data_IF_536903449586
#
_entry.id   IF_536903449586
#
_cell.length_a   1.000
_cell.length_b   1.000
_cell.length_c   1.000
_cell.angle_alpha   90.00
_cell.angle_beta   90.00
_cell.angle_gamma   90.00
#
_symmetry.space_group_name_H-M   'P 1'
#
loop_
_entity.id
_entity.type
_entity.pdbx_description
1 polymer ?
#
# COMPACT_ATOMS: atom_id res chain seq x y z
N UNK A 1 47.43 44.60 1.18
CA UNK A 1 46.41 45.79 1.01
C UNK A 1 45.44 44.96 0.77
N UNK A 2 44.36 43.97 1.14
CA UNK A 2 43.87 44.43 2.55
C UNK A 2 43.16 42.52 3.12
N UNK A 3 43.76 42.25 4.38
CA UNK A 3 42.59 41.47 4.82
C UNK A 3 41.76 40.43 4.84
N UNK A 4 42.93 39.08 5.63
CA UNK A 4 42.46 37.96 5.97
C UNK A 4 41.13 38.51 7.40
N UNK A 5 40.68 37.23 8.52
CA UNK A 5 40.58 36.40 8.37
C UNK A 5 39.10 35.50 9.11
N UNK A 6 38.92 34.56 9.02
CA UNK A 6 38.67 33.12 10.21
C UNK A 6 36.86 33.41 10.03
N UNK A 7 36.32 32.08 10.80
CA UNK A 7 35.17 31.84 11.01
C UNK A 7 34.14 31.49 10.81
N UNK A 8 33.30 29.90 10.88
CA UNK A 8 33.30 28.74 12.22
C UNK A 8 33.39 27.49 11.61
N UNK A 9 33.17 26.35 12.28
CA UNK A 9 33.12 25.32 12.97
C UNK A 9 31.42 25.38 13.03
N UNK A 10 30.87 24.12 12.97
CA UNK A 10 29.69 23.55 12.96
C UNK A 10 29.00 22.97 11.83
N UNK A 11 28.17 21.82 11.69
CA UNK A 11 27.89 20.83 13.34
C UNK A 11 27.21 19.49 12.66
N UNK A 12 27.68 18.66 12.97
CA UNK A 12 27.46 17.70 12.61
C UNK A 12 25.94 17.26 13.43
N UNK A 13 25.16 16.91 11.54
CA UNK A 13 23.51 17.36 12.22
C UNK A 13 23.30 15.45 11.84
N UNK A 14 23.31 14.87 12.67
CA UNK A 14 22.67 13.41 12.83
C UNK A 14 21.09 13.17 12.54
N UNK A 15 20.93 13.16 11.41
CA UNK A 15 19.22 12.95 10.59
C UNK A 15 19.31 11.69 11.58
N UNK A 16 18.68 11.35 12.51
CA UNK A 16 18.21 9.96 12.79
C UNK A 16 16.87 9.85 12.15
N UNK A 17 17.32 9.08 11.07
CA UNK A 17 16.07 8.61 10.09
C UNK A 17 15.53 7.52 11.21
N UNK A 18 14.32 7.94 12.04
CA UNK A 18 13.87 6.77 12.70
C UNK A 18 12.57 6.01 11.71
N UNK A 19 13.04 5.12 11.34
CA UNK A 19 12.29 3.45 10.58
C UNK A 19 11.69 3.26 11.55
N UNK A 20 10.36 4.32 11.50
CA UNK A 20 8.89 3.67 11.78
C UNK A 20 8.40 2.09 11.10
N UNK A 21 8.55 0.76 11.75
CA UNK A 21 8.32 -0.13 11.70
C UNK A 21 7.16 0.03 11.61
N UNK A 22 5.96 -0.14 10.81
CA UNK A 22 4.38 -0.10 10.66
C UNK A 22 4.25 -1.50 11.16
N UNK A 23 3.01 -1.83 12.46
CA UNK A 23 2.66 -3.17 13.30
C UNK A 23 1.98 -3.65 12.43
N UNK A 24 1.99 -4.33 11.25
CA UNK A 24 1.61 -5.18 10.62
C UNK A 24 1.75 -6.69 10.73
N UNK A 25 2.16 -7.02 11.99
CA UNK A 25 2.22 -8.24 12.36
C UNK A 25 2.04 -8.76 13.90
N UNK A 26 0.71 -9.32 14.61
CA UNK A 26 1.02 -10.20 14.94
C UNK A 26 -0.36 -10.73 15.06
N UNK A 27 -0.43 -12.16 14.64
CA UNK A 27 -1.32 -13.54 14.89
C UNK A 27 -0.73 -14.24 16.07
N UNK A 28 -1.77 -14.81 16.59
CA UNK A 28 -1.77 -15.11 18.12
C UNK A 28 -1.28 -16.50 18.02
N UNK A 29 -0.75 -16.43 18.62
CA UNK A 29 -0.47 -18.52 19.74
C UNK A 29 -1.27 -18.65 20.33
N UNK A 30 -2.26 -19.94 20.24
CA UNK A 30 -2.98 -19.87 21.27
C UNK A 30 -2.51 -21.58 22.19
N UNK A 31 -3.13 -21.46 23.48
CA UNK A 31 -3.05 -22.09 24.92
C UNK A 31 -2.47 -23.77 24.46
N UNK A 32 -1.53 -24.33 25.33
CA UNK A 32 -1.99 -25.80 25.75
C UNK A 32 -1.97 -25.44 27.61
N UNK A 33 -3.04 -25.92 28.07
CA UNK A 33 -2.91 -25.68 29.44
C UNK A 33 -2.65 -27.29 30.20
N UNK A 34 -2.26 -27.72 31.32
CA UNK A 34 -2.16 -29.47 31.95
C UNK A 34 -1.86 -28.61 33.12
N UNK A 35 -2.50 -29.56 34.47
CA UNK A 35 -2.74 -28.92 35.71
C UNK A 35 -1.60 -29.70 36.97
N UNK A 36 -1.22 -29.05 37.44
CA UNK A 36 -0.40 -29.58 38.86
C UNK A 36 -1.75 -29.51 40.46
N UNK A 37 -1.73 -30.54 40.90
CA UNK A 37 -2.83 -30.54 42.22
C UNK A 37 -2.07 -30.08 43.43
N UNK A 38 -2.66 -30.23 44.42
CA UNK A 38 -2.97 -29.86 46.24
C UNK A 38 -2.01 -29.58 46.66
N UNK A 39 -1.97 -28.58 47.86
CA UNK A 39 -2.28 -29.10 49.07
C UNK A 39 -3.03 -28.14 50.38
N UNK A 40 -3.45 -28.44 51.29
CA UNK A 40 -4.48 -27.56 51.73
C UNK A 40 -3.66 -26.86 53.27
N UNK A 41 -4.11 -25.69 53.67
CA UNK A 41 -3.78 -24.85 54.71
C UNK A 41 -4.54 -23.46 55.05
N UNK A 42 -5.88 -23.69 55.64
CA UNK A 42 -6.46 -22.35 55.76
C UNK A 42 -5.88 -21.73 57.32
N UNK A 43 -6.30 -20.09 56.88
CA UNK A 43 -6.70 -18.72 57.86
C UNK A 43 -6.97 -17.96 57.43
N UNK A 44 -7.79 -17.16 57.47
CA UNK A 44 -8.67 -15.83 57.81
C UNK A 44 -9.04 -14.91 56.68
N UNK A 45 -9.52 -13.76 56.47
CA UNK A 45 -9.96 -13.20 55.67
C UNK A 45 -8.97 -11.74 55.76
N UNK A 46 -8.86 -11.58 54.46
CA UNK A 46 -8.16 -9.84 54.60
C UNK A 46 -9.25 -8.75 53.27
N UNK A 47 -9.04 -8.20 53.96
CA UNK A 47 -9.57 -6.72 52.88
C UNK A 47 -9.55 -6.99 51.25
N UNK A 48 -11.08 -6.73 50.65
CA UNK A 48 -11.42 -7.02 49.15
C UNK A 48 -10.09 -5.72 48.44
N UNK A 49 -9.32 -6.61 47.34
CA UNK A 49 -8.89 -5.83 45.96
C UNK A 49 -10.17 -6.13 44.70
N UNK A 50 -10.90 -5.63 44.64
CA UNK A 50 -11.46 -5.92 43.50
C UNK A 50 -10.62 -5.41 42.54
N UNK A 51 -10.28 -6.63 41.89
CA UNK A 51 -9.06 -6.34 40.30
C UNK A 51 -10.33 -5.54 39.75
N UNK A 52 -9.48 -4.11 39.93
CA UNK A 52 -10.29 -2.67 38.77
C UNK A 52 -10.00 -3.41 37.45
N UNK A 53 -11.56 -3.62 37.03
CA UNK A 53 -11.40 -3.66 35.15
C UNK A 53 -10.74 -2.66 34.96
N UNK A 54 -9.27 -2.92 34.63
CA UNK A 54 -9.03 -1.65 33.68
C UNK A 54 -9.64 -1.41 32.53
N UNK A 55 -10.86 -0.95 32.48
CA UNK A 55 -11.21 -0.17 31.51
C UNK A 55 -10.09 0.35 30.26
N UNK A 56 -9.86 -0.88 29.48
CA UNK A 56 -9.11 -1.28 28.11
C UNK A 56 -9.17 0.21 27.64
N UNK A 57 -8.38 0.64 27.60
CA UNK A 57 -8.28 2.32 26.49
C UNK A 57 -8.96 1.52 25.56
N UNK A 58 -9.85 2.00 24.71
CA UNK A 58 -10.17 1.58 23.25
C UNK A 58 -8.91 1.76 22.57
N UNK A 59 -8.55 0.46 21.46
CA UNK A 59 -7.37 0.53 20.55
C UNK A 59 -7.69 2.20 19.28
N UNK A 60 -7.34 3.27 19.68
CA UNK A 60 -7.41 4.15 18.72
C UNK A 60 -8.12 3.98 17.61
N UNK A 61 -9.30 4.45 17.08
CA UNK A 61 -9.70 4.62 16.20
C UNK A 61 -8.21 4.72 14.98
N UNK A 62 -8.22 3.49 14.08
CA UNK A 62 -7.36 3.77 12.79
C UNK A 62 -7.34 5.20 12.16
N UNK A 63 -6.16 5.63 12.46
CA UNK A 63 -5.90 7.32 12.45
C UNK A 63 -4.27 7.28 12.12
N UNK A 64 -3.73 6.15 11.39
CA UNK A 64 -2.72 5.55 10.55
C UNK A 64 -2.35 5.99 8.99
N UNK A 65 -3.54 7.02 8.44
CA UNK A 65 -3.37 7.39 7.47
C UNK A 65 -4.49 6.75 6.40
N UNK A 66 -5.72 6.93 6.81
CA UNK A 66 -7.09 6.67 6.38
C UNK A 66 -7.93 7.88 5.56
N UNK A 67 -7.01 8.87 4.98
CA UNK A 67 -7.23 9.79 4.03
C UNK A 67 -7.74 9.09 3.10
N UNK A 68 -9.12 8.87 2.39
CA UNK A 68 -9.33 8.38 1.17
C UNK A 68 -8.21 8.92 -0.01
N UNK A 69 -8.25 7.58 -0.88
CA UNK A 69 -7.25 7.38 -1.78
C UNK A 69 -7.80 8.14 -2.76
N UNK A 70 -6.86 9.68 -3.33
CA UNK A 70 -7.81 10.46 -4.12
C UNK A 70 -7.96 9.88 -5.55
N UNK A 71 -8.86 10.76 -6.30
CA UNK A 71 -9.20 10.08 -7.58
C UNK A 71 -8.10 11.46 -8.44
N UNK A 72 -7.55 11.02 -9.33
CA UNK A 72 -6.99 11.18 -10.79
C UNK A 72 -7.63 11.16 -11.93
N UNK A 73 -6.75 11.82 -13.03
CA UNK A 73 -7.67 11.76 -14.31
C UNK A 73 -7.59 10.43 -14.76
N UNK A 74 -8.38 9.76 -15.41
CA UNK A 74 -8.34 8.61 -16.60
C UNK A 74 -7.22 8.33 -17.37
N UNK A 75 -6.66 9.84 -17.94
CA UNK A 75 -6.28 9.88 -19.29
C UNK A 75 -6.67 9.34 -20.50
N UNK A 76 -6.03 9.40 -21.79
CA UNK A 76 -7.13 8.75 -22.82
C UNK A 76 -6.83 7.50 -23.57
N UNK A 77 -5.97 6.67 -22.33
CA UNK A 77 -6.45 5.54 -23.03
C UNK A 77 -6.99 4.18 -22.25
N UNK A 78 -7.62 4.58 -21.21
CA UNK A 78 -8.64 3.45 -20.86
C UNK A 78 -9.40 2.66 -21.62
N UNK A 79 -9.76 1.41 -21.24
CA UNK A 79 -10.87 0.85 -22.81
C UNK A 79 -11.44 0.06 -21.19
N UNK A 80 -12.43 0.25 -21.82
CA UNK A 80 -13.55 -0.93 -20.86
C UNK A 80 -13.65 -2.38 -21.64
N UNK A 81 -13.96 -3.29 -20.37
CA UNK A 81 -14.27 -4.78 -20.87
C UNK A 81 -12.76 -5.28 -20.95
N UNK A 82 -11.81 -4.60 -19.62
CA UNK A 82 -10.95 -5.35 -19.74
C UNK A 82 -11.01 -6.96 -19.27
N UNK A 83 -10.30 -8.29 -20.07
CA UNK A 83 -10.42 -9.18 -18.99
C UNK A 83 -9.94 -9.66 -17.93
N UNK A 84 -10.91 -10.58 -17.33
CA UNK A 84 -10.86 -11.18 -15.78
C UNK A 84 -9.25 -11.69 -15.69
N UNK A 85 -8.38 -10.99 -15.18
CA UNK A 85 -7.02 -11.70 -15.03
C UNK A 85 -6.14 -11.09 -13.55
N UNK A 86 -5.57 -11.54 -12.90
CA UNK A 86 -4.30 -10.90 -11.83
C UNK A 86 -2.95 -10.77 -12.57
N UNK A 87 -2.48 -11.65 -13.83
CA UNK A 87 -0.97 -11.27 -14.54
C UNK A 87 -1.63 -10.35 -15.90
N UNK A 88 -1.01 -9.24 -15.95
CA UNK A 88 -1.26 -8.42 -17.08
C UNK A 88 0.19 -9.22 -18.20
N UNK A 89 0.65 -10.04 -17.46
CA UNK A 89 2.31 -10.42 -18.03
C UNK A 89 2.03 -11.89 -18.50
N UNK A 90 3.46 -12.94 -19.52
CA UNK A 90 3.57 -13.88 -19.71
C UNK A 90 5.30 -14.03 -19.50
N UNK A 91 5.53 -15.47 -19.52
CA UNK A 91 7.04 -15.57 -19.06
C UNK A 91 8.46 -14.75 -19.88
N UNK A 92 7.43 -14.27 -21.61
CA UNK A 92 8.15 -14.16 -22.67
C UNK A 92 7.41 -12.40 -22.80
N UNK A 93 6.61 -12.07 -21.79
CA UNK A 93 6.70 -10.61 -22.07
C UNK A 93 7.79 -9.76 -21.55
N UNK A 94 8.29 -8.51 -22.57
CA UNK A 94 9.66 -7.97 -22.29
C UNK A 94 9.29 -7.07 -21.05
N UNK A 95 10.00 -6.75 -20.21
CA UNK A 95 9.91 -5.83 -19.18
C UNK A 95 10.53 -6.15 -18.00
N UNK A 96 11.49 -5.30 -16.72
CA UNK A 96 11.26 -5.68 -15.41
C UNK A 96 9.83 -6.44 -14.70
N UNK A 97 9.91 -7.73 -14.45
CA UNK A 97 8.81 -8.01 -13.55
C UNK A 97 8.37 -7.27 -11.99
N UNK A 98 7.08 -7.24 -11.77
CA UNK A 98 6.50 -6.07 -11.08
C UNK A 98 5.54 -6.92 -10.38
N UNK A 99 5.49 -6.94 -9.26
CA UNK A 99 4.57 -7.75 -8.22
C UNK A 99 3.83 -6.84 -7.61
N UNK A 100 2.66 -6.44 -7.46
CA UNK A 100 1.97 -5.07 -7.01
C UNK A 100 1.23 -5.80 -6.04
N UNK A 101 0.83 -5.85 -4.51
CA UNK A 101 -0.05 -6.07 -3.87
C UNK A 101 -0.58 -4.83 -2.77
N UNK A 102 -1.50 -4.87 -1.93
CA UNK A 102 -2.28 -4.90 -1.20
C UNK A 102 -3.44 -5.11 -0.80
N UNK A 103 -4.45 -4.04 -0.26
CA UNK A 103 -5.48 -4.31 0.35
C UNK A 103 -6.56 -3.42 -0.03
N UNK A 104 -7.48 -3.08 0.06
CA UNK A 104 -9.00 -2.00 -0.67
C UNK A 104 -9.76 -2.41 0.96
N UNK A 105 -9.84 -0.86 1.74
CA UNK A 105 -10.23 -0.73 2.76
C UNK A 105 -11.72 0.25 2.52
N UNK A 106 -12.18 0.19 3.66
CA UNK A 106 -12.95 1.49 4.14
C UNK A 106 -12.63 2.91 4.73
N UNK A 107 -13.15 3.77 4.67
CA UNK A 107 -12.50 4.74 6.08
C UNK A 107 -12.71 4.14 7.66
N UNK A 108 -13.10 3.27 7.91
CA UNK A 108 -13.23 2.73 9.25
C UNK A 108 -12.49 1.31 9.13
N UNK A 109 -11.21 0.96 8.43
CA UNK A 109 -10.36 0.37 8.48
C UNK A 109 -11.25 -1.00 8.05
N UNK A 110 -12.50 -1.41 7.94
CA UNK A 110 -12.67 -2.43 7.48
C UNK A 110 -12.46 -2.61 5.91
N UNK A 111 -11.74 -4.40 5.68
CA UNK A 111 -11.29 -4.87 4.35
C UNK A 111 -12.75 -4.76 3.55
N UNK A 112 -12.29 -4.66 2.33
CA UNK A 112 -13.46 -4.41 1.28
C UNK A 112 -13.13 -5.87 0.10
N UNK A 113 -14.15 -6.86 0.69
CA UNK A 113 -14.54 -8.13 -0.25
C UNK A 113 -14.75 -7.69 -1.65
N UNK A 114 -14.77 -8.44 -2.62
CA UNK A 114 -15.02 -7.89 -3.90
C UNK A 114 -15.27 -6.85 -4.39
N UNK A 115 -14.15 -6.03 -3.84
CA UNK A 115 -14.15 -4.63 -4.70
C UNK A 115 -13.32 -5.20 -5.63
N UNK A 116 -14.15 -4.69 -6.97
CA UNK A 116 -13.45 -4.21 -8.59
C UNK A 116 -12.22 -3.67 -8.48
N UNK A 117 -10.48 -4.58 -8.70
CA UNK A 117 -9.81 -3.12 -9.56
C UNK A 117 -9.15 -3.60 -11.14
N UNK A 118 -9.45 -2.65 -11.48
CA UNK A 118 -9.16 -2.70 -12.90
C UNK A 118 -7.73 -1.73 -13.66
N UNK A 119 -6.90 -2.61 -14.16
CA UNK A 119 -5.55 -2.03 -14.28
C UNK A 119 -5.25 -2.05 -15.53
N UNK A 120 -4.76 -0.65 -15.74
CA UNK A 120 -3.87 -0.51 -17.25
C UNK A 120 -2.65 0.42 -17.42
N UNK A 121 -1.96 -0.01 -18.27
CA UNK A 121 -0.40 0.83 -18.46
C UNK A 121 0.28 0.67 -19.54
N UNK A 122 1.22 1.61 -19.85
CA UNK A 122 1.78 1.37 -20.90
C UNK A 122 2.36 -0.15 -20.59
N UNK A 123 3.30 -0.37 -22.12
CA UNK A 123 4.45 -1.35 -21.87
C UNK A 123 5.75 -0.73 -21.56
N UNK A 124 6.88 -1.75 -21.84
CA UNK A 124 7.96 -1.45 -20.89
C UNK A 124 8.73 -0.20 -21.26
N UNK A 125 8.37 0.26 -22.68
CA UNK A 125 8.61 1.24 -23.60
C UNK A 125 7.87 2.42 -23.53
N UNK A 126 6.78 2.39 -22.99
CA UNK A 126 5.76 3.80 -22.81
C UNK A 126 4.61 3.56 -23.67
N UNK A 127 4.94 2.71 -24.50
CA UNK A 127 3.47 2.74 -25.92
C UNK A 127 2.65 1.86 -24.88
N UNK A 128 0.59 2.50 -25.10
CA UNK A 128 0.00 2.02 -24.63
C UNK A 128 -0.83 1.27 -25.91
N UNK A 129 -1.19 0.14 -25.27
CA UNK A 129 -2.23 -1.18 -26.60
C UNK A 129 -3.59 -0.61 -26.81
N UNK A 130 -4.04 0.16 -27.92
CA UNK A 130 -5.22 0.63 -27.95
C UNK A 130 -5.74 -0.15 -28.82
N UNK A 131 -5.50 -1.19 -29.33
CA UNK A 131 -6.26 -2.67 -29.99
C UNK A 131 -6.65 -3.79 -29.94
N UNK A 132 -6.17 -3.62 -28.46
CA UNK A 132 -5.72 -5.19 -28.18
C UNK A 132 -6.06 -4.96 -26.63
N UNK A 133 -5.89 -5.71 -25.47
CA UNK A 133 -6.01 -5.78 -24.14
C UNK A 133 -4.57 -5.93 -23.23
N UNK A 134 -3.33 -5.87 -24.25
CA UNK A 134 -2.27 -5.98 -23.68
C UNK A 134 -1.95 -4.68 -22.30
N UNK A 135 -1.43 -5.78 -21.30
CA UNK A 135 -1.10 -4.91 -19.92
C UNK A 135 -2.36 -3.99 -19.53
N UNK A 136 -3.59 -4.76 -19.82
CA UNK A 136 -4.60 -4.23 -19.51
C UNK A 136 -5.91 -5.62 -18.29
N UNK A 137 -6.84 -5.30 -17.45
CA UNK A 137 -7.16 -6.79 -17.00
C UNK A 137 -7.32 -6.23 -15.72
N UNK A 138 -8.47 -6.78 -15.07
CA UNK A 138 -9.99 -6.84 -13.68
C UNK A 138 -9.59 -7.30 -12.79
N UNK A 139 -9.72 -7.63 -11.93
CA UNK A 139 -9.89 -8.21 -10.45
C UNK A 139 -10.72 -8.02 -9.66
N UNK A 140 -11.33 -9.05 -8.50
CA UNK A 140 -12.26 -8.84 -7.77
C UNK A 140 -11.26 -8.90 -5.86
N UNK A 141 -10.94 -8.42 -5.56
CA UNK A 141 -10.59 -8.55 -4.00
C UNK A 141 -10.96 -10.13 -3.50
N UNK A 142 -9.96 -10.56 -2.62
CA UNK A 142 -10.63 -11.67 -1.62
C UNK A 142 -11.49 -11.29 -0.57
N UNK A 143 -11.52 -12.19 0.21
CA UNK A 143 -12.40 -12.05 1.36
C UNK A 143 -11.73 -10.45 2.92
N UNK A 144 -10.49 -11.18 2.31
CA UNK A 144 -9.70 -9.93 3.14
C UNK A 144 -9.55 -8.68 2.61
N UNK A 145 -9.97 -8.37 1.61
CA UNK A 145 -9.85 -7.23 1.19
C UNK A 145 -8.31 -7.31 0.04
N UNK A 146 -7.64 -8.53 0.31
CA UNK A 146 -6.26 -8.30 -0.53
C UNK A 146 -6.41 -8.77 -1.87
N UNK A 147 -5.48 -7.97 -3.40
CA UNK A 147 -5.69 -7.87 -4.30
C UNK A 147 -4.12 -8.15 -4.81
N UNK A 148 -3.72 -8.25 -5.81
CA UNK A 148 -2.21 -9.13 -6.64
C UNK A 148 -2.49 -8.79 -7.80
N UNK A 149 -1.07 -7.72 -8.17
CA UNK A 149 -1.05 -7.66 -9.95
C UNK A 149 0.23 -7.98 -10.20
N UNK A 150 0.45 -8.52 -11.23
CA UNK A 150 1.67 -9.47 -11.61
C UNK A 150 1.84 -8.95 -12.98
N UNK A 151 2.72 -7.31 -13.16
CA UNK A 151 2.62 -7.19 -14.80
C UNK A 151 4.50 -6.66 -14.55
N UNK A 152 4.75 -5.51 -15.64
CA UNK A 152 6.19 -5.30 -15.47
C UNK A 152 5.82 -3.82 -15.08
N UNK A 153 7.26 -3.28 -14.51
CA UNK A 153 7.44 -2.07 -14.99
C UNK A 153 7.26 -1.11 -16.12
N UNK A 154 6.31 -0.23 -15.83
CA UNK A 154 6.11 0.53 -17.29
C UNK A 154 7.23 1.73 -17.84
N UNK A 155 7.33 1.65 -19.07
CA UNK A 155 8.28 2.59 -19.47
C UNK A 155 7.26 4.29 -19.21
N UNK A 156 8.03 4.83 -19.61
CA UNK A 156 7.28 6.67 -19.88
C UNK A 156 7.22 6.77 -20.73
N UNK A 157 5.72 7.35 -20.40
CA UNK A 157 4.78 7.90 -21.12
C UNK A 157 5.67 9.25 -21.52
N UNK A 158 5.61 9.66 -23.05
CA UNK A 158 5.80 11.78 -22.96
C UNK A 158 4.96 12.78 -22.17
N UNK A 159 5.62 12.94 -21.28
CA UNK A 159 5.23 13.93 -20.65
C UNK A 159 4.73 13.99 -19.19
N UNK A 160 4.55 12.45 -18.52
CA UNK A 160 4.33 12.24 -17.69
C UNK A 160 5.60 10.79 -16.64
N UNK A 161 5.38 11.05 -15.47
CA UNK A 161 6.52 10.34 -14.81
C UNK A 161 5.90 8.86 -14.89
N UNK A 162 6.85 7.68 -14.41
CA UNK A 162 5.92 6.80 -13.87
C UNK A 162 5.11 6.68 -13.49
N UNK A 163 3.96 5.77 -14.06
CA UNK A 163 2.89 5.64 -13.46
C UNK A 163 1.94 4.02 -13.78
N UNK A 164 0.95 3.51 -13.06
CA UNK A 164 -0.16 3.00 -13.26
C UNK A 164 -1.55 3.68 -12.89
N UNK A 165 -2.33 3.25 -14.07
CA UNK A 165 -3.52 3.15 -13.79
C UNK A 165 -4.55 2.68 -13.10
N UNK A 166 -5.58 2.88 -12.48
CA UNK A 166 -6.58 1.76 -11.77
C UNK A 166 -8.26 2.40 -11.40
N UNK A 167 -8.83 1.85 -12.22
CA UNK A 167 -10.20 2.07 -11.55
C UNK A 167 -10.24 1.20 -10.18
N UNK A 168 -11.18 1.46 -9.18
CA UNK A 168 -11.59 1.04 -8.05
C UNK A 168 -13.07 0.67 -7.73
N UNK A 169 -13.68 0.02 -7.05
CA UNK A 169 -14.93 -0.21 -6.81
C UNK A 169 -15.60 -1.08 -6.04
N UNK A 170 -16.34 -0.54 -4.92
CA UNK A 170 -16.70 -1.40 -3.93
C UNK A 170 -17.86 -2.29 -4.77
N UNK A 171 -18.32 -2.95 -4.14
CA UNK A 171 -19.93 -3.72 -4.76
C UNK A 171 -20.91 -2.35 -4.65
N UNK A 172 -21.56 -2.14 -6.09
CA UNK A 172 -22.56 -1.23 -5.61
C UNK A 172 -22.42 0.44 -4.79
N UNK A 173 -20.94 0.45 -4.87
CA UNK A 173 -20.68 2.23 -4.99
C UNK A 173 -19.45 2.86 -6.54
N UNK A 174 -19.98 4.08 -5.85
CA UNK A 174 -19.08 4.49 -7.28
C UNK A 174 -17.49 4.12 -7.59
N UNK A 175 -16.97 4.45 -8.53
CA UNK A 175 -16.15 3.98 -9.22
C UNK A 175 -15.11 4.96 -8.60
N UNK A 176 -13.60 5.20 -8.05
CA UNK A 176 -12.26 5.71 -8.48
C UNK A 176 -11.98 5.53 -9.18
N UNK A 177 -11.15 6.38 -9.60
CA UNK A 177 -10.68 6.63 -10.85
C UNK A 177 -9.01 7.33 -10.58
N UNK A 178 -7.81 6.83 -10.36
CA UNK A 178 -6.73 7.21 -9.74
C UNK A 178 -5.24 6.56 -10.50
N UNK A 179 -4.30 6.91 -9.80
CA UNK A 179 -3.04 6.33 -10.62
C UNK A 179 -1.77 5.98 -9.38
N UNK A 180 -1.37 4.83 -9.94
CA UNK A 180 -0.24 4.67 -8.67
C UNK A 180 1.16 5.18 -9.27
N UNK A 181 2.43 5.70 -8.53
CA UNK A 181 3.60 6.17 -8.78
C UNK A 181 4.36 5.33 -8.40
N UNK A 182 5.70 5.46 -9.25
CA UNK A 182 6.52 4.93 -8.86
C UNK A 182 7.60 5.85 -7.41
N UNK A 183 8.14 5.15 -6.44
CA UNK A 183 9.61 6.23 -5.66
C UNK A 183 10.64 6.55 -6.84
N UNK A 184 11.50 7.88 -6.22
CA UNK A 184 12.64 8.06 -7.11
C UNK A 184 12.67 8.37 -8.76
N UNK A 185 11.72 8.75 -9.14
CA UNK A 185 11.85 8.43 -10.66
C UNK A 185 12.19 10.05 -10.38
N UNK A 186 12.59 10.73 -11.48
CA UNK A 186 13.37 12.13 -11.94
C UNK A 186 11.62 12.81 -12.18
N UNK A 187 11.12 12.73 -13.02
CA UNK A 187 9.98 12.60 -13.52
C UNK A 187 9.04 13.38 -12.65
N UNK A 188 8.61 12.74 -11.15
CA UNK A 188 8.28 13.02 -9.94
C UNK A 188 8.05 14.44 -9.78
N UNK A 189 9.25 15.39 -9.77
CA UNK A 189 9.72 16.47 -9.91
C UNK A 189 8.95 17.56 -10.76
N UNK A 190 8.59 17.44 -11.74
CA UNK A 190 7.85 17.94 -13.22
C UNK A 190 7.00 17.48 -13.47
N UNK A 191 6.31 16.12 -13.02
CA UNK A 191 4.73 15.42 -13.81
C UNK A 191 3.49 16.59 -12.71
N UNK A 192 2.88 17.63 -13.78
CA UNK A 192 2.07 18.13 -13.30
C UNK A 192 1.07 17.40 -11.84
N UNK A 193 1.10 16.22 -12.05
CA UNK A 193 -0.25 15.11 -11.93
C UNK A 193 0.18 14.73 -10.82
N UNK A 194 1.63 14.23 -9.86
CA UNK A 194 1.85 13.79 -9.49
C UNK A 194 1.76 14.04 -7.98
N UNK A 195 1.31 13.28 -7.20
CA UNK A 195 0.94 12.95 -5.79
C UNK A 195 1.51 12.45 -4.61
N UNK A 196 1.79 12.67 -3.86
CA UNK A 196 3.19 11.94 -3.64
C UNK A 196 2.00 10.59 -2.33
N UNK A 197 0.89 10.58 -2.33
CA UNK A 197 -0.20 10.29 -1.21
C UNK A 197 -0.53 8.95 -2.44
N UNK A 198 -0.19 8.75 -3.87
CA UNK A 198 -0.10 7.69 -4.61
C UNK A 198 0.84 6.93 -4.89
N UNK A 199 2.29 7.56 -4.11
CA UNK A 199 3.48 6.71 -3.68
C UNK A 199 2.82 5.36 -4.04
N UNK A 200 3.55 4.25 -4.48
CA UNK A 200 3.82 2.69 -3.86
C UNK A 200 5.44 2.61 -3.15
N UNK A 201 5.17 2.22 -2.47
CA UNK A 201 6.11 1.36 -1.99
C UNK A 201 7.06 0.53 -2.73
N UNK A 202 7.76 0.37 -3.51
CA UNK A 202 8.46 -0.39 -3.90
C UNK A 202 10.14 -0.80 -3.30
N UNK A 203 10.32 -2.44 -3.71
CA UNK A 203 11.48 -2.98 -3.75
C UNK A 203 12.03 -3.57 -4.53
N UNK A 204 13.66 -3.75 -4.97
CA UNK A 204 14.04 -4.76 -5.83
C UNK A 204 14.01 -6.11 -5.61
N UNK A 205 14.09 -6.92 -5.38
CA UNK A 205 14.40 -8.56 -5.48
C UNK A 205 15.60 -8.72 -5.97
N UNK A 206 16.21 -10.09 -5.55
CA UNK A 206 17.80 -10.00 -6.16
C UNK A 206 17.23 -11.15 -7.44
N UNK A 207 16.21 -11.62 -7.90
CA UNK A 207 16.28 -12.12 -9.00
C UNK A 207 16.14 -10.73 -10.13
N UNK A 208 16.30 -9.95 -10.18
CA UNK A 208 16.32 -8.22 -10.71
C UNK A 208 14.65 -8.07 -11.00
N UNK A 209 13.80 -8.65 -10.39
CA UNK A 209 12.28 -7.94 -10.33
C UNK A 209 12.02 -6.84 -9.23
N UNK A 210 10.81 -6.37 -9.39
CA UNK A 210 10.22 -5.51 -8.42
C UNK A 210 9.21 -5.84 -7.67
N UNK A 211 8.96 -5.85 -6.25
CA UNK A 211 7.93 -5.69 -5.74
C UNK A 211 7.17 -4.55 -5.06
N UNK A 212 5.85 -4.24 -5.38
CA UNK A 212 5.33 -3.04 -4.75
C UNK A 212 3.97 -3.36 -3.94
N UNK A 213 3.99 -2.39 -3.44
CA UNK A 213 2.86 -2.39 -1.90
C UNK A 213 1.79 -0.81 -2.28
N UNK A 214 0.42 -0.70 -1.97
CA UNK A 214 0.05 -0.10 -2.36
C UNK A 214 -1.46 -0.35 -1.58
N UNK A 215 -2.20 0.21 -0.51
CA UNK A 215 -3.71 -0.02 -0.17
C UNK A 215 -4.51 1.27 -0.09
N UNK A 216 -5.54 1.05 -0.76
CA UNK A 216 -6.72 1.80 -1.27
C UNK A 216 -7.59 1.66 -0.29
N UNK A 217 -8.06 2.96 0.15
CA UNK A 217 -9.23 3.41 0.91
C UNK A 217 -9.98 4.44 0.13
N UNK A 218 -11.26 3.42 0.28
CA UNK A 218 -12.66 3.73 -0.34
C UNK A 218 -13.60 5.36 0.49
N UNK A 219 -13.72 5.65 0.15
CA UNK A 219 -14.85 7.18 0.97
C UNK A 219 -15.75 6.88 1.01
N UNK A 220 -16.10 5.37 1.99
CA UNK A 220 -17.16 5.45 2.30
C UNK A 220 -17.02 4.53 3.95
N UNK A 221 -18.33 4.22 4.15
CA UNK A 221 -17.95 3.70 5.75
C UNK A 221 -17.36 4.67 6.67
#
# INVERSE_FOLDING_TARGET
>A
MTDDPNLTSGKDASDSTENGISRKRALQLGLLAVPAAAALGAATPAPRSEAVPRDLEPTPQCDDGDDPTIPQMEGPYFKPNSPQRTSLVTPQTPGIRLLVTGYVFTRSCVPVAQALLDFWQANSQGGYDNVGYNFRGHQFTGPDGKFTLSTIVPGLYPGRTRHLHVKVQAPNRPILTTQLYFPNEPRNNTDPIFDPRLLMTVRNTPTGGREATFDFVLNFG
#
